data_IF_295426548771
#
_entry.id   IF_295426548771
#
_cell.length_a   1.000
_cell.length_b   1.000
_cell.length_c   1.000
_cell.angle_alpha   90.00
_cell.angle_beta   90.00
_cell.angle_gamma   90.00
#
_symmetry.space_group_name_H-M   'P 1'
#
loop_
_entity.id
_entity.type
_entity.pdbx_description
1 polymer ?
#
# COMPACT_ATOMS: atom_id res chain seq x y z
N UNK A 1 8.17 -4.76 13.09
CA UNK A 1 7.63 -4.62 11.72
C UNK A 1 7.85 -3.58 10.72
N UNK A 2 7.61 -3.65 9.67
CA UNK A 2 8.62 -2.83 8.39
C UNK A 2 7.10 -2.29 7.86
N UNK A 3 7.12 -0.95 7.09
CA UNK A 3 6.37 -0.19 6.89
C UNK A 3 7.32 0.45 5.73
N UNK A 4 6.65 -0.07 4.58
CA UNK A 4 7.90 0.30 3.67
C UNK A 4 8.74 -0.56 3.55
N UNK A 5 10.06 0.16 2.48
CA UNK A 5 11.56 -0.39 2.54
C UNK A 5 12.48 -0.22 3.99
N UNK A 6 11.87 0.31 5.01
CA UNK A 6 12.99 0.62 6.09
C UNK A 6 12.26 -0.32 7.20
N UNK A 7 13.18 -0.51 8.37
CA UNK A 7 12.41 -1.54 9.38
C UNK A 7 12.06 -0.09 10.09
N UNK A 8 10.71 -0.41 11.11
CA UNK A 8 10.42 0.77 11.82
C UNK A 8 11.41 0.79 13.37
N UNK A 9 10.97 1.84 13.79
CA UNK A 9 12.20 1.92 15.17
C UNK A 9 11.54 0.93 16.38
N UNK A 10 12.41 0.35 17.44
CA UNK A 10 12.62 -0.63 18.48
C UNK A 10 11.15 -0.32 19.39
N UNK A 11 11.70 1.32 19.56
CA UNK A 11 10.08 1.86 20.30
C UNK A 11 8.83 1.97 19.97
N UNK A 12 8.61 1.73 18.50
CA UNK A 12 7.45 1.61 17.91
C UNK A 12 7.16 0.20 17.90
N UNK A 13 7.83 -0.84 17.65
CA UNK A 13 7.72 -2.18 18.02
C UNK A 13 7.51 -2.51 19.26
N UNK A 14 8.05 -1.75 20.18
CA UNK A 14 7.60 -2.14 21.41
C UNK A 14 6.66 -1.82 22.02
N UNK A 15 6.07 -0.35 21.71
CA UNK A 15 5.19 -0.18 21.76
C UNK A 15 3.36 -1.02 21.18
N UNK A 16 3.61 -1.37 19.86
CA UNK A 16 2.81 -1.90 19.32
C UNK A 16 2.43 -3.36 19.81
N UNK A 17 3.38 -4.43 20.53
CA UNK A 17 3.69 -5.52 21.34
C UNK A 17 2.88 -5.45 22.56
N UNK A 18 2.87 -3.79 23.19
CA UNK A 18 2.24 -3.67 24.24
C UNK A 18 0.89 -3.15 24.28
N UNK A 19 0.56 -2.40 23.46
CA UNK A 19 -0.41 -1.44 23.76
C UNK A 19 -1.16 -1.79 21.80
N UNK A 20 -0.75 -2.29 21.12
CA UNK A 20 -1.87 -2.75 19.85
C UNK A 20 -1.21 -2.15 18.81
N UNK A 21 -1.84 -1.80 17.60
CA UNK A 21 -1.34 -1.44 16.40
C UNK A 21 -1.82 0.10 16.48
N UNK A 22 -2.19 0.63 17.02
CA UNK A 22 -2.52 2.26 17.24
C UNK A 22 -0.99 3.00 17.78
N UNK A 23 -0.18 3.80 17.72
CA UNK A 23 0.87 3.97 17.45
C UNK A 23 0.68 5.53 18.47
N UNK A 24 -0.46 6.27 17.76
CA UNK A 24 -1.30 7.68 18.60
C UNK A 24 -3.07 8.10 18.15
N UNK A 25 -3.41 8.61 18.43
CA UNK A 25 -4.34 9.19 18.08
C UNK A 25 -4.87 9.09 16.63
N UNK A 26 -5.35 8.27 15.88
CA UNK A 26 -5.70 8.31 14.45
C UNK A 26 -4.67 7.78 14.19
N UNK A 27 -3.80 7.26 14.20
CA UNK A 27 -1.97 6.60 13.33
C UNK A 27 -1.88 5.27 13.88
N UNK A 28 -2.40 4.61 12.75
CA UNK A 28 -1.98 2.84 13.11
C UNK A 28 -1.15 2.08 12.51
N UNK A 29 -0.58 1.74 12.83
CA UNK A 29 0.76 0.70 12.24
C UNK A 29 0.09 -0.96 12.15
N UNK A 30 0.26 -1.18 10.97
CA UNK A 30 -0.34 -2.41 10.40
C UNK A 30 0.78 -3.42 9.82
N UNK A 31 2.26 -2.63 9.53
CA UNK A 31 3.10 -3.85 9.65
C UNK A 31 3.38 -4.38 7.94
N UNK A 32 3.78 -5.67 7.70
CA UNK A 32 4.10 -5.66 6.22
C UNK A 32 2.89 -6.92 5.84
N UNK A 33 2.04 -6.96 6.25
CA UNK A 33 0.70 -7.00 6.09
C UNK A 33 -0.20 -6.88 6.92
N UNK A 34 -1.44 -6.38 6.73
CA UNK A 34 -2.76 -5.75 7.67
C UNK A 34 -3.90 -5.46 6.66
N UNK A 35 -4.91 -6.14 7.52
CA UNK A 35 -5.98 -5.95 6.89
C UNK A 35 -6.68 -4.70 8.18
N UNK A 36 -7.54 -3.55 7.73
CA UNK A 36 -8.19 -2.88 8.81
C UNK A 36 -9.85 -2.68 7.59
N UNK A 37 -10.78 -3.01 9.01
CA UNK A 37 -11.82 -2.76 8.41
C UNK A 37 -12.25 -0.63 9.11
N UNK A 38 -13.04 -0.10 8.04
CA UNK A 38 -13.27 1.07 9.42
C UNK A 38 -15.09 1.01 9.52
N UNK A 39 -15.22 1.59 10.25
CA UNK A 39 -16.96 1.78 10.74
C UNK A 39 -17.49 1.98 9.37
N UNK A 40 -17.33 2.56 8.40
CA UNK A 40 -18.40 2.72 7.22
C UNK A 40 -18.06 1.54 6.32
N UNK A 41 -17.74 0.68 6.87
CA UNK A 41 -17.34 -0.85 6.17
C UNK A 41 -16.74 -0.51 4.77
N UNK A 42 -15.38 0.61 4.96
CA UNK A 42 -14.38 0.30 3.77
C UNK A 42 -13.34 -0.33 4.80
N UNK A 43 -12.94 -0.97 3.12
CA UNK A 43 -11.84 -2.47 3.53
C UNK A 43 -10.79 -1.60 3.43
N UNK A 44 -9.60 -1.58 4.21
CA UNK A 44 -8.14 -1.06 4.24
C UNK A 44 -7.16 -2.35 4.32
N UNK A 45 -6.68 -2.38 2.88
CA UNK A 45 -5.30 -3.82 2.99
C UNK A 45 -3.94 -2.87 2.95
N UNK A 46 -3.41 -3.31 3.34
CA UNK A 46 -1.77 -3.17 3.36
C UNK A 46 -0.64 -4.13 3.14
N UNK A 47 0.15 -3.77 1.97
CA UNK A 47 1.55 -4.37 2.06
C UNK A 47 2.36 -4.11 2.01
N UNK A 48 3.15 -4.09 3.14
CA UNK A 48 4.49 -3.66 3.27
C UNK A 48 5.92 -4.42 2.73
N UNK A 49 6.91 -3.82 2.64
CA UNK A 49 8.39 -4.43 2.16
C UNK A 49 8.11 -4.78 1.14
N UNK A 50 9.42 -4.84 0.45
CA UNK A 50 10.22 -5.11 -0.95
C UNK A 50 9.91 -6.95 -1.54
N UNK A 51 9.88 -6.76 -2.71
CA UNK A 51 9.80 -7.96 -3.41
C UNK A 51 10.83 -8.67 -3.69
N UNK A 52 11.39 -9.92 -2.87
CA UNK A 52 13.05 -10.92 -3.07
C UNK A 52 12.58 -11.92 -3.75
N UNK A 53 12.62 -12.50 -4.85
CA UNK A 53 12.24 -14.24 -5.08
C UNK A 53 13.43 -15.27 -4.36
N UNK A 54 13.82 -14.97 -3.77
CA UNK A 54 14.75 -15.55 -2.70
C UNK A 54 13.93 -15.98 -1.69
N UNK A 55 13.63 -15.05 -1.37
CA UNK A 55 12.83 -14.81 -0.14
C UNK A 55 11.24 -15.24 0.00
N UNK A 56 10.85 -14.42 -1.25
CA UNK A 56 9.28 -14.92 -1.59
C UNK A 56 8.46 -16.41 -0.79
N UNK A 57 8.91 -17.34 -1.64
CA UNK A 57 8.89 -18.70 -1.17
C UNK A 57 8.86 -19.20 0.03
N UNK A 58 10.14 -18.65 1.14
CA UNK A 58 10.86 -19.49 1.96
C UNK A 58 9.56 -19.08 3.09
N UNK A 59 9.19 -19.42 4.21
CA UNK A 59 8.57 -19.02 5.28
C UNK A 59 9.04 -17.93 5.99
N UNK A 60 8.43 -17.20 6.60
CA UNK A 60 8.77 -15.85 7.45
C UNK A 60 9.77 -16.40 8.59
N UNK A 61 10.99 -16.04 9.03
CA UNK A 61 11.65 -15.98 9.66
C UNK A 61 10.60 -16.01 11.23
N UNK A 62 11.12 -16.31 12.55
CA UNK A 62 10.68 -16.63 13.34
C UNK A 62 10.07 -15.24 14.10
N UNK A 63 9.07 -15.04 15.14
CA UNK A 63 8.20 -13.62 14.92
C UNK A 63 8.96 -12.80 15.30
N UNK A 64 9.82 -12.75 16.44
CA UNK A 64 10.94 -11.74 16.20
C UNK A 64 11.70 -10.92 15.17
N UNK A 65 12.44 -11.93 14.39
CA UNK A 65 13.14 -12.05 13.12
C UNK A 65 12.22 -10.92 12.22
N UNK A 66 10.90 -11.12 12.09
CA UNK A 66 9.91 -10.92 11.18
C UNK A 66 9.51 -9.07 11.60
N UNK A 67 9.93 -8.76 12.66
CA UNK A 67 9.77 -7.58 12.87
C UNK A 67 10.78 -6.67 12.37
N UNK A 68 11.96 -7.11 11.65
CA UNK A 68 12.88 -6.69 11.12
C UNK A 68 13.09 -6.73 9.45
N UNK A 69 11.99 -7.88 8.83
CA UNK A 69 12.00 -8.25 7.44
C UNK A 69 11.25 -7.01 7.05
N UNK A 70 12.22 -7.09 5.89
CA UNK A 70 12.17 -5.58 4.81
C UNK A 70 11.08 -6.21 3.54
N UNK A 71 11.21 -7.67 3.34
CA UNK A 71 10.52 -8.25 2.39
C UNK A 71 9.24 -8.90 3.04
N UNK A 72 8.43 -9.14 1.89
CA UNK A 72 7.05 -9.71 2.30
C UNK A 72 6.85 -11.12 1.35
N UNK A 73 6.65 -12.38 2.53
CA UNK A 73 6.39 -13.57 1.53
C UNK A 73 5.05 -14.05 0.59
N UNK A 74 4.94 -15.30 0.79
CA UNK A 74 4.07 -15.91 0.28
C UNK A 74 2.73 -15.61 0.51
N UNK A 75 2.61 -15.82 2.03
CA UNK A 75 1.95 -16.25 2.91
C UNK A 75 1.64 -14.81 3.61
N UNK A 76 2.39 -13.94 3.14
CA UNK A 76 1.62 -12.49 3.81
C UNK A 76 0.70 -11.74 2.36
N UNK A 77 0.94 -12.54 1.36
CA UNK A 77 0.12 -12.33 -0.14
C UNK A 77 -1.08 -12.50 0.07
N UNK A 78 -1.38 -14.13 0.74
CA UNK A 78 -2.29 -14.68 0.43
C UNK A 78 -3.10 -14.24 1.78
N UNK A 79 -3.00 -13.77 2.54
CA UNK A 79 -3.82 -13.02 4.10
C UNK A 79 -4.82 -11.97 3.47
N UNK A 80 -3.69 -11.53 2.57
CA UNK A 80 -4.08 -10.03 1.37
C UNK A 80 -5.39 -10.44 0.60
N UNK A 81 -5.07 -12.14 -0.03
CA UNK A 81 -6.07 -12.08 -1.20
C UNK A 81 -7.81 -12.28 -1.05
N UNK A 82 -8.22 -11.39 -0.16
CA UNK A 82 -9.91 -11.08 -0.26
C UNK A 82 -9.95 -9.39 -0.56
N UNK A 83 -11.23 -9.35 -1.30
CA UNK A 83 -11.86 -8.05 -1.11
C UNK A 83 -11.21 -6.78 -0.02
N UNK A 84 -10.61 -6.17 -0.48
CA UNK A 84 -10.52 -4.48 -0.31
C UNK A 84 -11.02 -3.53 -0.92
N UNK A 85 -11.24 -2.28 -0.59
CA UNK A 85 -11.65 -1.38 -1.01
C UNK A 85 -10.26 -0.39 -1.42
N UNK A 86 -9.66 -0.19 -0.72
CA UNK A 86 -8.61 0.31 -0.86
C UNK A 86 -7.02 0.03 -0.18
N UNK A 87 -6.11 -0.26 -0.96
CA UNK A 87 -4.47 -1.26 -1.24
C UNK A 87 -3.24 -0.19 -0.70
N UNK A 88 -2.91 -0.20 -0.15
CA UNK A 88 -1.73 0.32 -0.21
C UNK A 88 -0.32 -0.95 -0.55
N UNK A 89 0.67 -0.28 -1.12
CA UNK A 89 2.18 -1.01 -0.94
C UNK A 89 3.05 -0.33 -1.15
N UNK A 90 4.37 -1.13 -0.65
CA UNK A 90 5.58 -0.27 -1.01
C UNK A 90 6.32 -0.37 -1.93
N UNK A 91 5.85 -0.97 -3.01
CA UNK A 91 6.35 -1.60 -4.57
C UNK A 91 4.93 -1.40 -5.55
N UNK A 92 5.27 -1.20 -7.04
CA UNK A 92 4.60 -1.34 -8.00
C UNK A 92 4.21 -2.42 -8.35
N UNK A 93 2.95 -2.36 -8.96
CA UNK A 93 2.82 -4.02 -9.37
C UNK A 93 3.52 -3.75 -11.16
N UNK A 94 3.51 -4.93 -11.01
CA UNK A 94 4.34 -5.15 -12.56
C UNK A 94 3.00 -4.84 -13.62
N UNK A 95 3.44 -4.57 -15.09
CA UNK A 95 2.90 -4.03 -16.02
C UNK A 95 1.57 -2.98 -15.84
N UNK A 96 2.32 -2.23 -14.55
CA UNK A 96 1.42 -0.84 -13.89
C UNK A 96 0.82 0.00 -15.50
N UNK A 97 1.88 0.06 -16.39
CA UNK A 97 1.82 0.85 -17.55
C UNK A 97 1.19 0.54 -18.93
N UNK A 98 0.90 -1.05 -18.58
CA UNK A 98 1.05 -1.70 -19.76
C UNK A 98 -0.73 -1.89 -20.62
N UNK A 99 -1.38 -1.49 -21.49
CA UNK A 99 -2.65 -0.86 -22.29
C UNK A 99 -2.58 0.80 -21.72
N UNK A 100 -1.94 1.38 -21.23
CA UNK A 100 -1.86 2.70 -20.60
C UNK A 100 -2.03 3.83 -22.28
N UNK A 101 -2.97 4.33 -22.21
CA UNK A 101 -2.90 5.85 -23.06
C UNK A 101 -2.14 6.96 -22.56
N UNK A 102 -1.71 6.91 -21.57
CA UNK A 102 -0.51 7.56 -20.82
C UNK A 102 0.75 7.71 -21.15
N UNK A 103 1.55 9.00 -21.90
CA UNK A 103 3.10 8.99 -22.25
C UNK A 103 3.80 7.72 -21.41
N UNK A 104 4.27 7.01 -22.06
CA UNK A 104 5.43 6.07 -21.61
C UNK A 104 6.17 6.80 -20.93
N UNK A 105 6.77 6.92 -19.19
CA UNK A 105 7.39 7.07 -18.45
C UNK A 105 8.62 6.27 -17.82
N UNK A 106 9.73 6.49 -17.68
CA UNK A 106 11.09 6.04 -17.00
C UNK A 106 10.31 5.75 -15.31
N UNK A 107 9.40 4.78 -15.28
CA UNK A 107 9.06 4.54 -13.76
C UNK A 107 9.19 2.79 -13.34
N UNK A 108 9.26 2.51 -12.08
CA UNK A 108 9.60 1.69 -11.21
C UNK A 108 8.74 0.13 -11.99
N UNK A 109 9.51 -0.93 -12.46
CA UNK A 109 8.83 -2.05 -13.40
C UNK A 109 7.89 -2.70 -12.23
N UNK A 110 7.47 -2.80 -11.10
CA UNK A 110 7.25 -3.34 -10.33
C UNK A 110 7.29 -4.69 -9.90
N UNK A 111 6.46 -5.32 -9.30
CA UNK A 111 6.70 -7.23 -9.49
C UNK A 111 5.13 -7.82 -9.45
N UNK A 112 5.37 -9.34 -9.71
CA UNK A 112 4.19 -10.06 -10.26
C UNK A 112 3.75 -10.51 -9.46
N UNK A 113 3.75 -10.81 -7.82
CA UNK A 113 2.96 -10.82 -6.89
C UNK A 113 2.13 -9.89 -6.14
N UNK A 114 2.59 -8.95 -6.29
CA UNK A 114 1.47 -7.66 -6.48
C UNK A 114 0.65 -7.25 -7.43
N UNK A 115 0.90 -7.77 -8.60
CA UNK A 115 0.01 -7.69 -9.84
C UNK A 115 -1.05 -8.46 -9.25
N UNK A 116 -0.50 -9.53 -9.38
CA UNK A 116 -1.36 -10.77 -8.50
C UNK A 116 -2.70 -10.63 -7.00
N UNK A 117 -1.76 -9.83 -6.41
CA UNK A 117 -2.67 -9.44 -5.26
C UNK A 117 -3.70 -8.21 -5.51
N UNK A 118 -3.45 -7.14 -6.31
CA UNK A 118 -4.63 -6.65 -6.85
C UNK A 118 -5.43 -7.17 -7.62
N UNK A 119 -5.09 -8.27 -8.61
CA UNK A 119 -6.35 -8.76 -8.96
C UNK A 119 -6.99 -9.89 -8.38
N UNK A 120 -6.59 -10.12 -7.22
CA UNK A 120 -7.59 -11.03 -6.35
C UNK A 120 -8.21 -10.42 -5.70
N UNK A 121 -7.81 -8.91 -4.88
CA UNK A 121 -8.20 -8.12 -3.81
C UNK A 121 -9.00 -6.98 -4.15
N UNK A 122 -8.92 -6.94 -5.53
CA UNK A 122 -9.63 -5.87 -6.65
C UNK A 122 -9.97 -4.74 -6.00
N UNK A 123 -9.37 -3.59 -5.77
CA UNK A 123 -9.16 -2.63 -5.21
C UNK A 123 -9.58 -1.65 -5.73
N UNK A 124 -10.93 -0.30 -5.39
CA UNK A 124 -10.91 0.91 -5.88
C UNK A 124 -10.13 1.71 -5.99
N UNK A 125 -8.88 1.79 -4.93
CA UNK A 125 -7.96 2.68 -4.73
C UNK A 125 -6.96 1.59 -4.83
N UNK A 126 -5.71 2.07 -5.55
CA UNK A 126 -4.13 1.22 -5.14
C UNK A 126 -3.46 2.52 -4.98
N UNK A 127 -2.76 2.73 -3.77
CA UNK A 127 -1.89 3.82 -3.42
C UNK A 127 -0.22 3.27 -3.20
N UNK A 128 0.57 3.42 -4.03
CA UNK A 128 2.02 3.42 -3.40
C UNK A 128 2.97 4.39 -3.58
N UNK A 129 4.31 4.35 -2.95
CA UNK A 129 5.06 5.31 -3.28
C UNK A 129 6.04 5.67 -4.48
N UNK A 130 5.96 6.47 -4.97
CA UNK A 130 6.81 6.42 -6.47
C UNK A 130 8.15 7.77 -6.54
N UNK A 131 8.82 7.70 -7.25
CA UNK A 131 9.91 8.70 -7.51
C UNK A 131 9.07 10.21 -7.66
N UNK A 132 8.06 10.03 -8.73
CA UNK A 132 7.06 11.27 -8.78
C UNK A 132 5.78 10.77 -9.07
N UNK A 133 5.14 11.89 -8.99
CA UNK A 133 3.40 11.59 -8.80
C UNK A 133 3.15 11.20 -9.78
N UNK A 134 2.34 9.62 -10.47
CA UNK A 134 1.62 9.15 -11.32
C UNK A 134 0.27 8.80 -10.88
N UNK A 135 -0.38 8.94 -12.02
CA UNK A 135 -1.86 8.39 -11.73
C UNK A 135 -2.05 8.18 -13.48
N UNK A 136 -2.99 6.58 -12.96
CA UNK A 136 -3.17 5.85 -14.30
C UNK A 136 -4.82 6.28 -14.62
N UNK A 137 -5.42 6.17 -15.67
CA UNK A 137 -6.53 6.16 -15.78
C UNK A 137 -7.10 4.57 -15.38
N UNK A 138 -8.17 4.69 -14.84
CA UNK A 138 -8.98 3.50 -14.06
C UNK A 138 -9.26 2.74 -15.40
N UNK A 139 -8.28 1.55 -15.19
CA UNK A 139 -8.41 -0.20 -15.12
C UNK A 139 -9.07 -1.05 -14.81
N UNK A 140 -9.22 -2.15 -15.37
CA UNK A 140 -9.83 -3.43 -14.94
C UNK A 140 -8.57 -4.98 -14.08
N UNK A 141 -8.19 -4.97 -13.29
CA UNK A 141 -7.69 -5.87 -12.32
C UNK A 141 -8.22 -7.23 -12.90
N UNK A 142 -7.79 -7.96 -13.62
CA UNK A 142 -8.31 -9.24 -14.72
C UNK A 142 -7.78 -10.69 -13.97
N UNK A 143 -8.27 -10.63 -12.62
CA UNK A 143 -7.53 -12.35 -12.33
C UNK A 143 -8.19 -13.41 -12.63
N UNK A 144 -10.16 -12.87 -12.85
CA UNK A 144 -10.92 -13.97 -13.43
C UNK A 144 -11.83 -13.62 -14.37
N UNK A 145 -11.21 -14.28 -15.58
CA UNK A 145 -12.45 -13.94 -16.84
C UNK A 145 -13.98 -14.32 -16.65
N UNK A 146 -14.47 -14.69 -15.65
CA UNK A 146 -15.72 -15.23 -15.40
C UNK A 146 -16.28 -13.90 -14.21
N UNK A 147 -16.11 -13.12 -13.34
CA UNK A 147 -16.52 -12.43 -12.55
C UNK A 147 -16.59 -10.98 -13.17
N UNK A 148 -17.73 -10.74 -13.46
CA UNK A 148 -18.03 -8.81 -13.76
C UNK A 148 -18.34 -8.33 -12.28
N UNK A 149 -17.08 -7.81 -11.92
CA UNK A 149 -17.56 -7.48 -10.73
C UNK A 149 -18.04 -5.21 -10.81
N UNK A 150 -17.66 -5.17 -12.07
CA UNK A 150 -17.77 -3.46 -12.44
C UNK A 150 -16.56 -2.83 -11.64
N UNK A 151 -15.88 -3.16 -10.84
CA UNK A 151 -14.77 -2.56 -9.99
C UNK A 151 -13.74 -2.21 -10.99
N UNK A 152 -13.29 -0.76 -11.02
CA UNK A 152 -12.38 -0.32 -11.80
C UNK A 152 -11.33 0.44 -10.90
N UNK A 153 -9.79 0.18 -10.83
CA UNK A 153 -9.38 0.58 -9.95
C UNK A 153 -8.34 1.64 -10.22
N UNK A 154 -8.61 2.73 -9.58
CA UNK A 154 -7.38 4.17 -9.37
C UNK A 154 -6.31 3.79 -9.02
N UNK A 155 -5.17 4.07 -9.70
CA UNK A 155 -3.43 3.71 -9.04
C UNK A 155 -3.23 5.07 -9.60
N UNK A 156 -2.60 5.05 -7.93
CA UNK A 156 -1.99 6.36 -7.47
C UNK A 156 -0.56 6.39 -7.10
N UNK A 157 -0.07 6.58 -7.90
CA UNK A 157 1.98 6.42 -7.39
C UNK A 157 1.98 8.12 -6.70
N UNK A 158 2.18 8.31 -4.95
CA UNK A 158 2.69 9.52 -4.91
C UNK A 158 3.75 9.24 -4.48
N UNK A 159 4.22 11.18 -5.44
CA UNK A 159 6.12 11.63 -4.99
C UNK A 159 5.93 11.24 -3.48
N UNK A 160 7.71 12.11 -3.04
CA UNK A 160 8.01 12.00 -2.17
C UNK A 160 7.54 13.36 -1.09
N UNK A 161 7.47 13.75 -0.11
CA UNK A 161 7.07 14.52 0.83
C UNK A 161 8.66 15.22 1.02
N UNK A 162 7.89 16.82 0.83
CA UNK A 162 8.87 18.11 0.68
C UNK A 162 9.90 17.98 -1.09
N UNK A 163 9.13 17.09 -1.77
CA UNK A 163 9.57 17.69 -3.18
C UNK A 163 9.47 18.86 -3.76
N UNK A 164 10.77 19.85 -4.57
CA UNK A 164 10.38 21.10 -4.89
C UNK A 164 9.21 21.45 -5.63
N UNK A 165 8.72 20.19 -6.47
CA UNK A 165 7.61 20.80 -7.55
C UNK A 165 5.90 20.55 -6.23
N UNK A 166 6.19 21.00 -4.82
CA UNK A 166 5.06 20.72 -4.08
C UNK A 166 3.45 20.32 -4.70
N UNK A 167 3.74 19.46 -5.47
CA UNK A 167 2.12 18.68 -6.28
C UNK A 167 2.03 17.47 -5.60
N UNK A 168 2.40 16.76 -5.07
CA UNK A 168 1.78 15.94 -4.12
C UNK A 168 0.82 15.81 -3.08
N UNK A 169 1.16 17.05 -2.01
CA UNK A 169 0.09 17.19 -1.23
C UNK A 169 -1.10 17.80 -1.53
N UNK A 170 -1.29 18.63 -3.25
CA UNK A 170 -2.13 19.61 -3.86
C UNK A 170 -2.89 18.66 -4.14
N UNK A 171 -2.92 17.25 -4.97
CA UNK A 171 -3.75 16.50 -5.40
C UNK A 171 -4.21 15.30 -4.76
N UNK A 172 -3.64 15.29 -3.58
CA UNK A 172 -4.41 14.31 -2.20
C UNK A 172 -5.14 15.14 -1.53
N UNK A 173 -5.10 15.99 -0.91
CA UNK A 173 -6.29 16.84 -0.33
C UNK A 173 -7.44 17.30 -1.69
N UNK A 174 -7.62 16.96 -3.05
CA UNK A 174 -8.35 16.76 -3.82
C UNK A 174 -9.32 15.66 -3.80
N UNK A 175 -8.88 14.65 -3.41
CA UNK A 175 -9.74 13.26 -3.03
C UNK A 175 -10.87 12.95 -1.60
N UNK A 176 -10.54 14.36 -1.46
CA UNK A 176 -11.89 14.36 -0.46
C UNK A 176 -13.63 14.20 -0.93
N UNK A 177 -13.68 13.40 -0.91
CA UNK A 177 -15.48 13.31 -1.36
C UNK A 177 -16.07 14.08 -0.65
N UNK A 178 -17.22 14.93 -1.34
CA UNK A 178 -17.46 15.95 -0.62
C UNK A 178 -18.40 15.89 0.78
N UNK A 179 -18.62 14.44 1.01
CA UNK A 179 -19.02 14.06 2.18
C UNK A 179 -18.47 12.98 2.66
N UNK A 180 -16.93 13.06 3.50
CA UNK A 180 -16.84 12.34 4.64
C UNK A 180 -15.41 13.32 5.46
N UNK A 181 -16.50 13.81 6.19
CA UNK A 181 -15.51 14.76 7.59
C UNK A 181 -14.68 13.86 8.49
N UNK A 182 -14.57 12.33 8.22
CA UNK A 182 -13.87 11.65 9.33
C UNK A 182 -12.94 10.65 9.10
N UNK A 183 -13.54 10.07 7.83
CA UNK A 183 -12.58 9.13 7.23
C UNK A 183 -11.08 9.88 6.92
N UNK A 184 -11.26 11.01 6.33
CA UNK A 184 -9.94 11.47 5.56
C UNK A 184 -8.95 11.94 6.27
N UNK A 185 -8.97 12.00 7.81
CA UNK A 185 -7.71 11.98 8.89
C UNK A 185 -7.36 10.47 9.17
N UNK A 186 -8.12 9.54 8.95
CA UNK A 186 -7.62 7.75 9.03
C UNK A 186 -6.86 7.91 7.61
N UNK A 187 -7.33 8.18 6.42
CA UNK A 187 -6.66 7.73 5.48
C UNK A 187 -5.23 9.18 5.13
N UNK A 188 -5.42 10.37 5.87
CA UNK A 188 -4.36 11.14 6.18
C UNK A 188 -2.87 10.67 6.90
N UNK A 189 -3.90 9.67 7.74
CA UNK A 189 -2.33 9.43 8.44
C UNK A 189 -2.14 8.36 8.29
N UNK A 190 -2.40 6.87 7.73
CA UNK A 190 -1.94 6.09 7.05
C UNK A 190 -1.18 6.40 6.00
N UNK A 191 -1.27 6.95 5.08
CA UNK A 191 -0.42 7.58 4.18
C UNK A 191 0.67 8.60 4.84
N UNK A 192 0.44 9.51 6.05
CA UNK A 192 1.62 10.32 6.43
C UNK A 192 2.68 8.87 6.65
N UNK A 193 2.71 7.95 7.98
CA UNK A 193 3.42 6.67 8.03
C UNK A 193 3.65 6.62 7.06
N UNK A 194 3.25 5.85 5.71
CA UNK A 194 4.04 5.24 4.22
C UNK A 194 4.91 6.05 4.18
N UNK A 195 4.13 7.48 4.00
CA UNK A 195 5.64 8.90 2.99
C UNK A 195 6.42 8.98 4.21
N UNK A 196 6.18 8.77 5.34
CA UNK A 196 7.60 9.39 6.37
C UNK A 196 8.64 8.39 6.56
N UNK A 197 8.56 6.87 6.08
CA UNK A 197 9.27 5.62 6.92
C UNK A 197 9.49 5.23 5.05
N UNK A 198 9.78 5.85 4.22
CA UNK A 198 10.56 5.76 2.87
C UNK A 198 11.77 7.02 3.12
N UNK A 199 11.73 7.81 4.24
CA UNK A 199 12.89 8.30 4.28
C UNK A 199 14.27 8.47 5.22
N UNK A 200 14.25 7.36 6.00
CA UNK A 200 15.24 6.78 6.93
C UNK A 200 16.30 6.37 6.06
N UNK A 201 17.44 6.88 5.63
CA UNK A 201 18.74 6.09 5.44
C UNK A 201 18.93 4.41 5.77
#
# INVERSE_FOLDING_TARGET
IGVGTAGLPESIISHMAMYGPEVAPNLFCMGICGFMKTFYKFTIAQLGGSYNEEKYYQPPEKFEQSLNEKCFHRSDVQKLSKRCDILFSSEWPEDVQENSTLPERKLPKGCMPLAALAANCMPQYFFVPGPVYYEREPYKNSAAINVNTGTVTHFVALAPFKNSKMRSFHTLLLFTPRELSTCSQLLLSVLLLHLSIGQFP
#
